data_IF_320936124216
#
_entry.id   IF_320936124216
#
_cell.length_a   1.000
_cell.length_b   1.000
_cell.length_c   1.000
_cell.angle_alpha   90.00
_cell.angle_beta   90.00
_cell.angle_gamma   90.00
#
_symmetry.space_group_name_H-M   'P 1'
#
loop_
_entity.id
_entity.type
_entity.pdbx_description
1 polymer ?
#
# COMPACT_ATOMS: atom_id res chain seq x y z
N UNK A 1 -18.30 -4.53 14.31
CA UNK A 1 -17.59 -3.92 13.64
C UNK A 1 -17.99 -4.56 11.92
N UNK A 2 -18.37 -5.51 11.84
CA UNK A 2 -19.32 -5.86 10.70
C UNK A 2 -20.39 -5.12 9.86
N UNK A 3 -21.06 -4.24 10.76
CA UNK A 3 -21.87 -3.49 10.06
C UNK A 3 -21.29 -1.64 9.51
N UNK A 4 -19.83 -1.75 9.91
CA UNK A 4 -19.25 -0.81 9.71
C UNK A 4 -18.52 -1.37 8.28
N UNK A 5 -17.95 -2.02 8.07
CA UNK A 5 -17.50 -2.45 6.86
C UNK A 5 -18.56 -3.58 5.70
N UNK A 6 -18.84 -2.50 4.84
CA UNK A 6 -19.73 -2.32 4.22
C UNK A 6 -18.94 -2.05 2.50
N UNK A 7 -19.48 -2.90 1.78
CA UNK A 7 -19.19 -2.53 0.27
C UNK A 7 -19.37 -1.34 0.08
N UNK A 8 -19.09 -0.33 -1.51
CA UNK A 8 -19.08 0.73 -1.52
C UNK A 8 -19.27 2.09 -0.77
N UNK A 9 -18.84 1.98 0.34
CA UNK A 9 -18.16 3.41 1.62
C UNK A 9 -17.23 3.35 1.31
N UNK A 10 -16.60 4.63 1.54
CA UNK A 10 -15.15 5.36 2.32
C UNK A 10 -15.32 5.19 3.43
N UNK A 11 -14.21 4.48 3.66
CA UNK A 11 -13.81 3.69 5.37
C UNK A 11 -12.25 4.21 5.81
N UNK A 12 -12.13 4.99 6.88
CA UNK A 12 -10.69 5.45 7.18
C UNK A 12 -10.28 3.99 8.27
N UNK A 13 -9.14 3.68 8.70
CA UNK A 13 -8.72 2.43 9.17
C UNK A 13 -7.72 2.80 9.83
N UNK A 14 -7.61 2.55 11.25
CA UNK A 14 -6.38 2.77 12.00
C UNK A 14 -5.46 1.39 12.59
N UNK A 15 -4.08 1.59 12.52
CA UNK A 15 -3.57 -0.01 12.67
C UNK A 15 -3.71 0.28 14.33
N UNK A 16 -4.53 -0.78 14.81
CA UNK A 16 -4.42 -1.27 16.21
C UNK A 16 -3.15 -1.89 16.95
N UNK A 17 -1.99 -2.74 16.03
CA UNK A 17 -1.39 -3.39 16.39
C UNK A 17 -0.78 -3.69 15.54
N UNK A 18 0.86 -3.50 15.34
CA UNK A 18 1.57 -4.33 14.25
C UNK A 18 1.60 -5.26 13.71
N UNK A 19 1.04 -6.02 12.39
CA UNK A 19 1.17 -7.45 11.97
C UNK A 19 2.17 -7.68 12.11
N UNK A 20 2.64 -8.89 13.06
CA UNK A 20 3.70 -10.01 13.28
C UNK A 20 4.31 -10.68 12.08
N UNK A 21 3.01 -11.36 11.15
CA UNK A 21 3.03 -12.22 10.43
C UNK A 21 3.40 -11.68 9.36
N UNK A 22 4.50 -11.73 8.18
CA UNK A 22 5.08 -11.20 6.98
C UNK A 22 3.67 -10.92 5.85
N UNK A 23 3.05 -12.28 5.88
CA UNK A 23 1.70 -12.15 4.50
C UNK A 23 0.48 -11.38 5.45
N UNK A 24 0.15 -11.31 6.73
CA UNK A 24 -0.55 -10.22 7.33
C UNK A 24 0.03 -8.50 7.16
N UNK A 25 1.33 -8.07 7.34
CA UNK A 25 2.10 -7.21 7.02
C UNK A 25 1.90 -6.61 5.47
N UNK A 26 2.11 -7.69 4.70
CA UNK A 26 1.70 -7.41 3.36
C UNK A 26 0.60 -7.17 2.77
N UNK A 27 -0.19 -7.43 3.29
CA UNK A 27 -2.26 -7.04 2.92
C UNK A 27 -2.20 -5.94 3.87
N UNK A 28 -2.14 -5.89 4.86
CA UNK A 28 -2.08 -4.28 5.30
C UNK A 28 -1.26 -3.30 4.56
N UNK A 29 -0.07 -3.53 3.90
CA UNK A 29 0.59 -2.44 3.23
C UNK A 29 -0.19 -2.46 1.43
N UNK A 30 -0.77 -3.22 1.17
CA UNK A 30 -1.57 -3.28 -0.28
C UNK A 30 -2.87 -2.51 0.10
N UNK A 31 -3.62 -2.51 1.26
CA UNK A 31 -4.64 -1.91 1.42
C UNK A 31 -4.43 -0.49 1.35
N UNK A 32 -3.48 -0.13 2.47
CA UNK A 32 -3.06 1.20 3.03
C UNK A 32 -2.27 1.97 1.40
N UNK A 33 -1.84 1.37 0.14
CA UNK A 33 -1.25 1.70 -1.13
C UNK A 33 -2.85 1.92 -2.14
N UNK A 34 -4.07 1.42 -1.63
CA UNK A 34 -5.12 1.79 -2.05
C UNK A 34 -5.20 3.36 -2.32
N UNK A 35 -5.03 4.29 -0.99
CA UNK A 35 -5.02 5.15 -1.04
C UNK A 35 -4.88 6.20 -1.94
N UNK A 36 -6.01 6.91 -2.74
CA UNK A 36 -5.40 7.93 -3.76
C UNK A 36 -4.10 8.20 -3.71
N UNK A 37 -3.25 9.07 -2.43
CA UNK A 37 -2.58 9.91 -2.59
C UNK A 37 -1.37 8.86 -2.52
N UNK A 38 -1.51 8.10 -1.93
CA UNK A 38 -0.11 7.02 -1.76
C UNK A 38 0.09 6.56 -3.30
N UNK A 39 -1.38 6.50 -4.13
CA UNK A 39 -0.91 5.69 -5.06
C UNK A 39 -0.01 7.17 -6.33
N UNK A 40 -0.74 8.66 -5.92
CA UNK A 40 -0.14 9.46 -6.86
C UNK A 40 1.25 9.60 -6.57
N UNK A 41 1.42 9.37 -5.41
CA UNK A 41 3.22 9.73 -4.77
C UNK A 41 3.85 8.11 -5.56
N UNK A 42 3.52 7.12 -5.22
CA UNK A 42 4.02 5.97 -5.67
C UNK A 42 4.38 5.91 -7.31
N UNK A 43 3.33 7.29 -8.25
CA UNK A 43 3.59 7.00 -9.60
C UNK A 43 4.74 8.49 -9.58
N UNK A 44 4.58 9.17 -9.01
CA UNK A 44 5.91 10.16 -9.02
C UNK A 44 6.88 9.76 -8.75
N UNK A 45 6.93 8.93 -8.28
CA UNK A 45 8.53 8.12 -7.67
C UNK A 45 9.14 7.29 -8.57
N UNK A 46 7.72 6.28 -9.17
CA UNK A 46 8.40 5.65 -10.49
C UNK A 46 8.90 6.09 -11.56
N UNK A 47 8.11 7.45 -12.30
CA UNK A 47 8.71 8.10 -13.30
C UNK A 47 9.68 8.77 -12.58
N UNK A 48 10.29 9.45 -11.31
CA UNK A 48 11.60 10.11 -10.90
C UNK A 48 12.83 8.91 -11.17
N UNK A 49 12.53 7.73 -10.65
CA UNK A 49 13.71 6.60 -10.99
C UNK A 49 13.86 6.22 -12.43
N UNK A 50 12.71 6.26 -13.15
CA UNK A 50 12.65 6.11 -14.65
C UNK A 50 13.61 7.28 -15.34
N UNK A 51 13.79 8.69 -15.11
CA UNK A 51 14.27 9.76 -15.70
C UNK A 51 15.54 10.16 -14.92
N UNK A 52 15.74 9.54 -13.59
CA UNK A 52 16.94 10.30 -12.84
C UNK A 52 18.01 9.20 -12.28
N UNK A 53 17.07 8.29 -11.57
CA UNK A 53 17.26 7.16 -10.43
C UNK A 53 18.27 6.15 -11.19
N UNK A 54 17.88 5.15 -12.34
CA UNK A 54 18.42 4.32 -12.83
C UNK A 54 19.47 5.16 -13.30
N UNK A 55 20.16 3.65 -13.68
CA UNK A 55 21.84 3.92 -14.07
C UNK A 55 21.75 3.14 -15.38
N UNK A 56 22.12 3.81 -16.63
CA UNK A 56 22.04 2.91 -17.69
C UNK A 56 23.24 2.50 -17.69
N UNK A 57 24.59 1.99 -18.21
CA UNK A 57 25.46 1.19 -18.49
C UNK A 57 25.44 0.07 -19.71
N UNK A 58 26.64 0.09 -20.76
CA UNK A 58 26.62 -0.37 -21.41
C UNK A 58 27.88 -1.72 -20.93
N UNK A 59 27.10 -3.45 -21.35
CA UNK A 59 27.67 -4.49 -20.97
C UNK A 59 27.45 -4.99 -22.35
N UNK A 60 28.45 -5.83 -23.60
CA UNK A 60 28.30 -6.42 -24.16
C UNK A 60 28.34 -5.72 -25.79
N UNK A 61 28.05 -4.52 -25.47
CA UNK A 61 27.60 -3.87 -26.84
C UNK A 61 26.06 -3.39 -26.48
N UNK A 62 25.42 -3.82 -25.50
CA UNK A 62 24.26 -3.30 -25.41
C UNK A 62 23.98 -3.01 -24.04
N UNK A 63 22.89 -1.54 -24.63
CA UNK A 63 22.30 -0.88 -22.92
C UNK A 63 21.94 -1.85 -21.75
N UNK A 64 21.84 -1.91 -20.71
CA UNK A 64 21.57 -1.91 -19.72
C UNK A 64 21.30 -1.06 -18.59
N UNK A 65 19.82 -1.37 -17.92
CA UNK A 65 19.92 -0.38 -16.81
C UNK A 65 19.78 -1.15 -15.30
N UNK A 66 20.52 -0.91 -14.65
CA UNK A 66 20.76 -0.92 -13.38
C UNK A 66 19.38 -0.39 -12.65
N UNK A 67 18.45 -1.17 -11.96
CA UNK A 67 16.95 -0.43 -11.74
C UNK A 67 17.19 -0.01 -9.95
N UNK A 68 16.95 1.04 -9.50
CA UNK A 68 17.21 1.79 -8.37
C UNK A 68 16.15 1.19 -7.21
N UNK A 69 16.25 0.66 -6.05
CA UNK A 69 14.96 -0.02 -5.49
C UNK A 69 13.83 0.99 -5.01
N UNK A 70 12.79 0.40 -5.24
CA UNK A 70 11.78 0.89 -5.10
C UNK A 70 11.50 1.23 -3.06
N UNK A 71 10.95 2.84 -3.71
CA UNK A 71 10.92 3.86 -2.01
C UNK A 71 9.22 3.00 -1.79
N UNK A 72 8.98 2.70 -0.10
CA UNK A 72 8.28 2.15 0.33
C UNK A 72 7.55 3.68 1.24
N UNK A 73 6.41 3.58 0.15
CA UNK A 73 5.72 5.25 0.88
C UNK A 73 4.67 5.22 2.47
N UNK A 74 4.50 3.23 2.26
CA UNK A 74 3.80 3.19 3.45
C UNK A 74 4.48 2.55 4.19
N UNK A 75 4.30 2.48 5.51
CA UNK A 75 4.44 1.20 6.42
C UNK A 75 3.65 0.86 7.55
N UNK A 76 2.88 -0.66 7.65
CA UNK A 76 1.60 -0.61 8.89
C UNK A 76 2.33 -0.62 9.87
N UNK A 77 2.73 0.59 10.60
CA UNK A 77 3.07 0.55 12.15
C UNK A 77 1.89 0.94 13.00
N UNK A 78 1.79 0.83 14.43
CA UNK A 78 0.98 0.94 15.06
C UNK A 78 0.55 2.32 15.24
N UNK A 79 -0.78 2.70 14.94
CA UNK A 79 -1.00 4.45 14.79
C UNK A 79 -1.45 4.81 13.37
N UNK A 80 -0.55 4.72 12.29
CA UNK A 80 -0.91 4.58 11.36
C UNK A 80 -2.53 4.48 10.54
N UNK A 81 -2.68 5.56 9.77
CA UNK A 81 -4.63 5.79 9.22
C UNK A 81 -4.40 5.64 7.89
N UNK A 82 -4.97 5.10 7.18
CA UNK A 82 -5.68 4.72 5.68
C UNK A 82 -7.18 5.26 5.83
N UNK A 83 -7.57 5.80 4.24
CA UNK A 83 -8.93 5.64 4.06
C UNK A 83 -9.22 5.34 2.58
N UNK A 84 -9.78 4.47 2.48
CA UNK A 84 -10.18 3.21 0.90
C UNK A 84 -11.48 3.60 0.73
N UNK A 85 -11.90 3.22 -0.43
CA UNK A 85 -13.53 2.81 -0.88
C UNK A 85 -13.05 1.74 -0.94
N UNK A 86 -13.98 0.44 0.16
CA UNK A 86 -14.06 -0.39 -0.17
C UNK A 86 -15.01 -0.91 -1.11
N UNK A 87 -14.40 -1.74 -2.00
CA UNK A 87 -15.20 -2.39 -2.77
C UNK A 87 -15.05 -4.13 -2.23
N UNK A 88 -16.01 -4.88 -3.17
CA UNK A 88 -16.25 -5.96 -2.96
C UNK A 88 -15.32 -7.18 -3.03
N UNK A 89 -14.59 -7.51 -3.62
CA UNK A 89 -13.21 -7.89 -4.14
C UNK A 89 -12.07 -7.52 -2.92
N UNK A 90 -11.99 -6.41 -2.37
CA UNK A 90 -10.54 -6.26 -0.71
C UNK A 90 -11.47 -6.22 0.18
N UNK A 91 -13.07 -6.59 0.57
CA UNK A 91 -13.43 -7.54 1.48
C UNK A 91 -12.67 -8.58 2.12
N UNK A 92 -12.26 -9.64 1.59
CA UNK A 92 -12.05 -10.81 2.10
C UNK A 92 -10.65 -10.36 2.34
N UNK A 93 -9.75 -9.65 2.11
CA UNK A 93 -8.26 -8.97 2.31
C UNK A 93 -8.44 -8.30 4.44
N UNK A 94 -9.79 -7.28 3.79
CA UNK A 94 -9.95 -6.36 5.31
C UNK A 94 -10.48 -7.55 6.31
N UNK A 95 -11.12 -8.24 6.17
CA UNK A 95 -11.62 -9.26 7.08
C UNK A 95 -10.37 -10.23 7.35
N UNK A 96 -9.15 -10.49 6.51
CA UNK A 96 -7.86 -11.42 7.15
C UNK A 96 -7.55 -10.67 8.28
N UNK A 97 -7.09 -9.54 7.92
CA UNK A 97 -6.38 -8.40 9.09
C UNK A 97 -7.20 -7.66 9.85
N UNK A 98 -8.89 -8.04 9.54
CA UNK A 98 -9.58 -7.13 10.82
C UNK A 98 -9.11 -7.32 12.05
N UNK A 99 -8.00 -8.08 12.70
CA UNK A 99 -7.49 -8.15 14.34
C UNK A 99 -6.63 -7.13 13.89
N UNK A 100 -6.18 -6.56 12.90
CA UNK A 100 -5.49 -5.45 13.32
C UNK A 100 -5.74 -4.13 13.24
N UNK A 101 -7.29 -4.06 12.47
CA UNK A 101 -7.49 -2.84 12.20
C UNK A 101 -8.96 -2.22 13.22
N UNK A 102 -8.79 -0.60 13.21
CA UNK A 102 -9.99 -0.12 14.18
C UNK A 102 -10.54 0.47 12.82
N UNK A 103 -12.05 0.19 12.40
CA UNK A 103 -12.74 0.49 11.33
C UNK A 103 -13.60 1.98 11.74
N UNK A 104 -13.73 3.17 11.25
CA UNK A 104 -14.20 4.23 11.45
C UNK A 104 -14.86 4.86 9.87
N UNK A 105 -16.38 5.00 10.04
CA UNK A 105 -17.02 5.53 8.76
C UNK A 105 -15.73 7.24 8.82
N UNK A 106 -15.42 7.07 7.34
CA UNK A 106 -15.13 8.21 6.83
C UNK A 106 -15.39 9.66 6.74
#
# INVERSE_FOLDING_TARGET
MSDVIAPAKTITFTIKKEPTRIADRKTVERLMRMQPDVQKGLTRLAQRRAKTGNVEYIRAGRPWVNRQRVTKLVRPEQGESFTIFVTPQILNDIRAVEKYLDAKPA
#
